data_IF_601997347728
#
_entry.id   IF_601997347728
#
_cell.length_a   1.000
_cell.length_b   1.000
_cell.length_c   1.000
_cell.angle_alpha   90.00
_cell.angle_beta   90.00
_cell.angle_gamma   90.00
#
_symmetry.space_group_name_H-M   'P 1'
#
loop_
_entity.id
_entity.type
_entity.pdbx_description
1 polymer ?
#
# COMPACT_ATOMS: atom_id res chain seq x y z
N UNK A 1 -25.12 8.17 -7.52
CA UNK A 1 -24.08 8.19 -6.28
C UNK A 1 -22.51 7.83 -6.35
N UNK A 2 -21.66 8.30 -5.72
CA UNK A 2 -20.02 8.30 -6.52
C UNK A 2 -19.44 6.56 -6.01
N UNK A 3 -18.62 6.54 -6.46
CA UNK A 3 -18.40 5.30 -6.10
C UNK A 3 -16.90 5.16 -5.09
N UNK A 4 -17.17 4.77 -4.05
CA UNK A 4 -16.09 4.88 -2.51
C UNK A 4 -15.10 4.36 -2.74
N UNK A 5 -14.48 5.09 -2.28
CA UNK A 5 -12.71 4.06 -2.39
C UNK A 5 -12.61 4.18 -0.95
N UNK A 6 -12.13 2.87 -0.04
CA UNK A 6 -11.21 2.66 0.91
C UNK A 6 -9.92 2.88 0.83
N UNK A 7 -9.16 3.94 1.61
CA UNK A 7 -7.52 3.55 1.52
C UNK A 7 -7.35 3.50 2.58
N UNK A 8 -6.53 2.70 3.01
CA UNK A 8 -5.73 2.33 4.08
C UNK A 8 -3.86 2.93 4.05
N UNK A 9 -3.80 3.56 4.78
CA UNK A 9 -2.57 4.73 5.12
C UNK A 9 -2.46 5.63 3.38
N UNK A 10 -3.36 6.31 3.62
CA UNK A 10 -3.94 7.58 3.07
C UNK A 10 -3.34 8.99 3.11
N UNK A 11 -2.94 8.95 4.28
CA UNK A 11 -1.73 10.13 4.57
C UNK A 11 -0.20 9.95 4.35
N UNK A 12 0.14 9.06 3.92
CA UNK A 12 1.34 9.00 3.02
C UNK A 12 1.58 9.38 2.13
N UNK A 13 2.48 9.44 1.33
CA UNK A 13 2.97 10.03 0.11
C UNK A 13 2.33 9.81 -0.96
N UNK A 14 2.32 8.39 -1.43
CA UNK A 14 1.68 7.79 -2.53
C UNK A 14 -0.17 7.86 -2.00
N UNK A 15 -0.52 7.67 -0.56
CA UNK A 15 -2.03 7.86 -0.21
C UNK A 15 -2.54 9.52 -0.70
N UNK A 16 -1.73 10.42 -0.37
CA UNK A 16 -2.25 11.89 -0.68
C UNK A 16 -2.48 12.05 -2.36
N UNK A 17 -1.32 11.38 -2.88
CA UNK A 17 -1.51 11.78 -4.52
C UNK A 17 -2.71 10.97 -4.82
N UNK A 18 -3.24 9.51 -4.29
CA UNK A 18 -3.99 8.87 -4.49
C UNK A 18 -5.75 9.76 -4.21
N UNK A 19 -5.47 9.85 -3.06
CA UNK A 19 -6.96 10.94 -2.86
C UNK A 19 -7.48 12.18 -3.90
N UNK A 20 -5.94 12.89 -4.82
CA UNK A 20 -6.26 13.78 -5.12
C UNK A 20 -6.96 13.27 -6.29
N UNK A 21 -6.38 12.71 -6.86
CA UNK A 21 -6.56 11.51 -8.26
C UNK A 21 -8.09 10.74 -8.50
N UNK A 22 -8.33 10.13 -7.06
CA UNK A 22 -9.26 9.54 -6.78
C UNK A 22 -10.64 10.83 -6.91
N UNK A 23 -10.76 12.28 -6.18
CA UNK A 23 -11.33 12.87 -6.20
C UNK A 23 -11.31 13.97 -7.70
N UNK A 24 -10.38 13.45 -8.39
CA UNK A 24 -10.30 14.45 -9.90
C UNK A 24 -11.29 13.23 -10.71
N UNK A 25 -11.29 12.43 -10.90
CA UNK A 25 -12.36 11.41 -11.19
C UNK A 25 -13.59 10.83 -10.38
N UNK A 26 -13.67 11.72 -9.99
CA UNK A 26 -15.50 11.91 -9.23
C UNK A 26 -15.42 10.46 -8.12
N UNK A 27 -14.28 9.83 -7.91
CA UNK A 27 -14.62 9.11 -6.65
C UNK A 27 -15.02 9.96 -5.50
N UNK A 28 -15.13 8.93 -4.21
CA UNK A 28 -15.40 9.56 -2.87
C UNK A 28 -14.08 8.85 -2.18
N UNK A 29 -12.97 9.03 -1.60
CA UNK A 29 -11.95 8.49 -1.41
C UNK A 29 -12.21 8.65 0.48
N UNK A 30 -12.20 7.53 0.84
CA UNK A 30 -12.05 7.64 2.58
C UNK A 30 -10.99 7.18 3.15
N UNK A 31 -10.20 7.36 3.60
CA UNK A 31 -9.04 7.69 3.95
C UNK A 31 -9.15 6.71 5.64
N UNK A 32 -8.56 5.49 5.87
CA UNK A 32 -8.19 5.06 7.08
C UNK A 32 -6.48 5.44 7.07
N UNK A 33 -6.20 5.82 9.04
CA UNK A 33 -4.51 6.29 8.94
C UNK A 33 -4.55 6.19 10.40
N UNK A 34 -3.32 6.18 10.91
CA UNK A 34 -2.92 6.48 12.32
C UNK A 34 -3.34 7.75 12.52
N UNK A 35 -4.27 8.51 13.70
CA UNK A 35 -4.33 9.54 14.32
C UNK A 35 -3.37 10.66 13.71
N UNK A 36 -2.20 10.13 14.25
CA UNK A 36 -1.24 11.34 14.04
C UNK A 36 -0.96 11.20 12.96
N UNK A 37 -0.65 10.11 11.82
CA UNK A 37 -1.16 10.97 10.67
C UNK A 37 -1.53 11.89 9.54
N UNK A 38 -3.18 11.59 10.37
CA UNK A 38 -4.33 12.25 10.06
C UNK A 38 -3.95 13.99 10.37
N UNK A 39 -3.46 13.83 11.61
CA UNK A 39 -3.36 15.23 12.27
C UNK A 39 -2.28 15.79 11.77
N UNK A 40 -1.32 15.34 10.80
CA UNK A 40 0.21 15.65 10.48
C UNK A 40 0.10 16.49 8.70
N UNK A 41 -1.10 15.38 8.35
CA UNK A 41 -1.46 15.71 6.60
C UNK A 41 -3.26 16.01 6.65
N UNK A 42 -3.16 17.03 6.11
CA UNK A 42 -4.71 17.09 4.95
C UNK A 42 -4.59 16.54 4.12
N UNK A 43 -5.51 15.84 4.13
CA UNK A 43 -6.67 15.33 2.51
C UNK A 43 -7.64 16.13 2.63
N UNK A 44 -8.05 16.16 1.07
CA UNK A 44 -9.62 16.52 0.52
C UNK A 44 -9.93 15.23 0.72
N UNK A 45 -11.30 14.22 2.00
CA UNK A 45 -11.68 13.79 2.28
C UNK A 45 -12.26 13.46 3.48
N UNK A 46 -12.91 12.74 3.78
CA UNK A 46 -13.13 11.91 5.30
C UNK A 46 -11.73 10.29 5.59
N UNK A 47 -11.86 10.91 6.75
CA UNK A 47 -10.62 10.46 7.23
C UNK A 47 -10.69 9.86 8.39
N UNK A 48 -10.73 8.52 9.21
CA UNK A 48 -11.51 7.81 10.31
C UNK A 48 -9.62 7.44 10.82
N UNK A 49 -9.87 7.26 11.78
CA UNK A 49 -8.48 7.22 12.58
C UNK A 49 -8.61 5.63 13.01
N UNK A 50 -7.67 4.71 12.14
CA UNK A 50 -7.11 3.30 12.57
C UNK A 50 -5.97 2.75 12.94
N UNK A 51 -5.29 1.95 13.46
CA UNK A 51 -4.83 1.54 13.63
C UNK A 51 -4.74 -0.40 12.93
N UNK A 52 -4.18 0.06 11.76
CA UNK A 52 -4.20 -1.20 10.66
C UNK A 52 -3.71 -2.67 11.41
N UNK A 53 -2.65 -2.98 12.51
CA UNK A 53 -2.38 -3.86 13.49
C UNK A 53 -3.57 -4.51 14.32
N UNK A 54 -4.31 -3.85 14.69
CA UNK A 54 -5.82 -3.82 15.37
C UNK A 54 -7.04 -4.30 14.58
N UNK A 55 -7.24 -6.04 14.44
CA UNK A 55 -8.84 -5.85 13.78
C UNK A 55 -9.37 -5.14 14.22
N UNK A 56 -10.05 -4.85 15.34
CA UNK A 56 -11.12 -4.11 15.91
C UNK A 56 -11.20 -2.76 15.61
N UNK A 57 -10.12 -1.91 15.82
CA UNK A 57 -9.81 -0.61 15.41
C UNK A 57 -10.36 -1.01 13.64
N UNK A 58 -10.04 -1.50 12.93
CA UNK A 58 -10.05 -1.53 10.93
C UNK A 58 -11.90 -1.56 11.28
N UNK A 59 -12.28 -2.99 11.95
CA UNK A 59 -13.48 -3.16 11.84
C UNK A 59 -14.87 -2.15 12.93
N UNK A 60 -14.33 -1.07 13.42
CA UNK A 60 -15.00 -0.14 14.35
C UNK A 60 -15.54 0.94 12.79
N UNK A 61 -14.03 1.28 12.64
CA UNK A 61 -13.47 2.40 11.34
C UNK A 61 -14.64 1.86 10.02
N UNK A 62 -14.62 0.70 9.92
CA UNK A 62 -15.23 -0.11 8.71
C UNK A 62 -16.70 0.51 8.95
N UNK A 63 -17.72 0.03 10.19
CA UNK A 63 -18.93 0.62 10.45
C UNK A 63 -19.20 2.01 10.47
N UNK A 64 -18.52 3.15 10.16
CA UNK A 64 -18.54 4.24 10.15
C UNK A 64 -18.95 4.59 8.22
N UNK A 65 -18.53 3.29 7.85
CA UNK A 65 -19.13 3.89 5.67
C UNK A 65 -20.29 3.21 5.67
N UNK A 66 -20.83 4.35 5.48
CA UNK A 66 -22.18 4.48 5.12
C UNK A 66 -22.50 4.29 3.64
N UNK A 67 -21.61 4.34 2.95
CA UNK A 67 -21.90 4.22 1.41
C UNK A 67 -21.52 2.88 0.87
N UNK A 68 -21.78 2.77 -0.35
CA UNK A 68 -20.82 1.39 -0.91
C UNK A 68 -19.85 1.75 -1.37
N UNK A 69 -19.05 0.52 -1.17
CA UNK A 69 -17.63 0.47 -1.21
C UNK A 69 -17.67 -0.36 -2.76
N UNK A 70 -16.85 0.41 -3.20
CA UNK A 70 -16.24 -0.11 -4.91
C UNK A 70 -15.29 -0.60 -4.81
N UNK A 71 -14.14 0.11 -3.92
CA UNK A 71 -12.83 -0.63 -3.78
C UNK A 71 -12.04 -0.37 -2.68
N UNK A 72 -10.87 -1.04 -2.34
CA UNK A 72 -10.15 -0.88 -1.13
C UNK A 72 -8.89 -1.14 -1.71
N UNK A 73 -7.59 0.20 -0.78
CA UNK A 73 -6.49 -0.10 -1.50
C UNK A 73 -5.72 0.08 0.16
N UNK A 74 -4.64 -1.01 0.27
CA UNK A 74 -4.19 -0.76 1.32
C UNK A 74 -2.39 -0.15 0.93
N UNK A 75 -2.33 0.75 1.27
CA UNK A 75 -0.61 1.30 1.24
C UNK A 75 -0.10 1.37 2.62
N UNK A 76 -0.50 0.78 3.55
CA UNK A 76 0.36 0.41 4.46
C UNK A 76 1.61 -0.34 4.70
N UNK A 77 2.47 0.44 5.37
CA UNK A 77 4.27 -0.49 5.20
C UNK A 77 4.92 0.64 5.81
N UNK A 78 6.54 -0.01 6.42
CA UNK A 78 7.35 0.89 6.90
C UNK A 78 8.52 -0.23 6.71
N UNK A 79 9.87 0.30 6.45
CA UNK A 79 10.76 -0.74 6.72
C UNK A 79 11.69 -0.05 8.19
N UNK A 80 12.08 -1.27 8.90
CA UNK A 80 13.02 -1.08 9.44
C UNK A 80 14.49 -0.75 9.41
N UNK A 81 15.43 -0.39 10.21
CA UNK A 81 16.88 -0.11 10.15
C UNK A 81 17.45 -1.77 9.40
N UNK A 82 18.58 -1.30 8.55
CA UNK A 82 19.14 -2.22 7.14
C UNK A 82 19.83 -3.21 8.41
N UNK A 83 19.62 -4.25 8.72
CA UNK A 83 20.07 -5.71 9.49
C UNK A 83 20.31 -6.48 8.70
N UNK A 84 21.37 -7.21 9.05
CA UNK A 84 21.32 -8.84 8.79
C UNK A 84 20.22 -9.78 9.03
N UNK A 85 19.52 -10.53 8.26
CA UNK A 85 18.29 -11.19 9.00
C UNK A 85 18.40 -12.24 9.92
N UNK A 86 19.99 -12.63 9.64
CA UNK A 86 19.79 -13.50 11.39
C UNK A 86 20.43 -12.76 12.42
N UNK A 87 20.71 -11.39 12.25
CA UNK A 87 20.93 -10.69 13.73
C UNK A 87 19.55 -9.41 13.82
N UNK A 88 18.83 -9.52 12.67
CA UNK A 88 17.58 -8.78 13.05
C UNK A 88 16.86 -9.47 14.60
N UNK A 89 16.05 -8.46 15.58
CA UNK A 89 15.96 -8.72 16.60
C UNK A 89 14.51 -8.80 16.35
N UNK A 90 13.87 -10.16 17.29
CA UNK A 90 12.95 -10.93 17.49
C UNK A 90 11.80 -9.64 17.38
N UNK A 91 11.45 -8.97 18.00
CA UNK A 91 10.46 -7.64 18.69
C UNK A 91 10.63 -6.69 17.20
N UNK A 92 11.73 -7.21 16.51
CA UNK A 92 11.72 -5.77 15.21
C UNK A 92 11.20 -6.76 13.67
N UNK A 93 11.61 -7.98 13.93
CA UNK A 93 10.73 -8.93 13.14
C UNK A 93 9.16 -8.56 13.37
N UNK A 94 8.96 -8.90 14.47
CA UNK A 94 7.32 -9.29 14.91
C UNK A 94 6.48 -8.03 14.46
N UNK A 95 7.02 -6.47 14.73
CA UNK A 95 6.90 -5.43 14.50
C UNK A 95 6.29 -5.04 12.75
N UNK A 96 7.61 -5.48 12.20
CA UNK A 96 7.87 -5.18 10.93
C UNK A 96 6.53 -6.26 9.49
N UNK A 97 6.50 -7.84 10.38
CA UNK A 97 5.67 -8.49 10.22
C UNK A 97 4.00 -8.62 10.15
N UNK A 98 4.21 -7.41 11.59
CA UNK A 98 2.68 -7.31 11.80
C UNK A 98 2.17 -5.64 11.13
N UNK A 99 3.20 -5.20 11.02
CA UNK A 99 2.48 -3.52 9.74
C UNK A 99 2.78 -3.50 8.77
N UNK A 100 3.57 -4.79 7.92
CA UNK A 100 3.66 -5.17 6.62
C UNK A 100 2.41 -5.92 6.07
N UNK A 101 2.56 -6.90 6.48
CA UNK A 101 1.51 -8.57 6.54
C UNK A 101 0.76 -8.69 6.69
N UNK A 102 0.28 -8.96 8.28
CA UNK A 102 -0.34 -9.05 9.05
C UNK A 102 -1.70 -7.70 8.99
N UNK A 103 -1.50 -6.52 8.92
CA UNK A 103 -2.09 -5.19 8.46
C UNK A 103 -3.10 -6.04 6.82
N UNK A 104 -2.43 -6.45 6.33
CA UNK A 104 -3.06 -6.56 5.06
C UNK A 104 -4.36 -7.54 5.24
N UNK A 105 -4.07 -9.01 5.48
CA UNK A 105 -4.87 -9.83 6.40
C UNK A 105 -5.94 -9.29 7.12
N UNK A 106 -5.44 -8.50 7.97
CA UNK A 106 -6.58 -7.47 9.24
C UNK A 106 -7.86 -6.74 8.09
N UNK A 107 -7.06 -6.16 7.56
CA UNK A 107 -7.68 -5.16 6.60
C UNK A 107 -8.80 -5.79 5.60
N UNK A 108 -8.11 -7.24 4.31
CA UNK A 108 -8.93 -7.52 4.16
C UNK A 108 -9.92 -8.36 4.84
N UNK A 109 -9.96 -8.85 6.04
CA UNK A 109 -10.72 -9.67 6.84
C UNK A 109 -11.98 -8.60 6.91
N UNK A 110 -11.64 -7.67 7.09
CA UNK A 110 -12.73 -6.58 7.76
C UNK A 110 -13.21 -6.04 6.58
N UNK A 111 -12.87 -5.49 5.84
CA UNK A 111 -13.08 -4.76 4.43
C UNK A 111 -14.08 -5.55 3.38
N UNK A 112 -13.85 -6.75 3.13
CA UNK A 112 -13.92 -7.44 1.68
C UNK A 112 -15.66 -7.73 1.49
N UNK A 113 -16.21 -7.80 2.68
CA UNK A 113 -17.53 -8.18 2.75
C UNK A 113 -18.05 -7.01 3.20
N UNK A 114 -17.47 -5.79 2.62
CA UNK A 114 -18.48 -4.28 2.43
C UNK A 114 -17.99 -3.78 1.17
N UNK A 115 -17.33 -4.49 0.32
CA UNK A 115 -16.87 -4.34 -0.83
C UNK A 115 -18.08 -5.11 -1.96
N UNK A 116 -18.72 -4.10 -2.85
CA UNK A 116 -19.87 -4.53 -3.78
C UNK A 116 -19.52 -5.70 -4.68
N UNK A 117 -20.29 -6.17 -5.11
CA UNK A 117 -20.06 -6.82 -6.87
C UNK A 117 -20.05 -6.38 -7.60
N UNK A 118 -18.86 -6.71 -8.29
CA UNK A 118 -18.18 -6.39 -9.19
C UNK A 118 -16.90 -5.07 -8.74
N UNK A 119 -16.58 -5.00 -7.57
CA UNK A 119 -15.26 -4.39 -7.03
C UNK A 119 -13.92 -4.51 -7.19
N UNK A 120 -12.94 -3.88 -6.81
CA UNK A 120 -11.71 -4.44 -6.51
C UNK A 120 -11.01 -3.71 -5.47
N UNK A 121 -9.60 -4.74 -4.97
CA UNK A 121 -8.80 -4.59 -4.01
C UNK A 121 -7.29 -4.89 -4.69
N UNK A 122 -6.72 -3.69 -4.10
CA UNK A 122 -5.47 -3.42 -4.32
C UNK A 122 -4.42 -3.13 -3.45
N UNK A 123 -3.58 -4.13 -3.23
CA UNK A 123 -2.33 -4.38 -2.39
C UNK A 123 -0.78 -3.53 -2.78
N UNK A 124 -0.66 -3.31 -1.83
CA UNK A 124 0.62 -2.50 -2.02
C UNK A 124 1.95 -3.92 -1.61
N UNK A 125 2.38 -4.57 -2.36
CA UNK A 125 3.81 -4.99 -2.33
C UNK A 125 4.91 -4.61 -2.85
N UNK A 126 5.98 -4.90 -2.78
CA UNK A 126 7.37 -4.14 -3.56
C UNK A 126 8.12 -4.90 -4.33
N UNK A 127 8.92 -4.13 -4.94
CA UNK A 127 10.20 -5.23 -5.92
C UNK A 127 11.21 -6.17 -5.01
N UNK A 128 11.23 -5.30 -3.37
CA UNK A 128 12.06 -6.14 -2.64
C UNK A 128 10.99 -7.54 -1.88
N UNK A 129 10.31 -8.19 -2.38
CA UNK A 129 9.37 -8.92 -2.12
C UNK A 129 9.28 -10.21 -3.42
N UNK A 130 9.95 -9.83 -4.67
CA UNK A 130 10.63 -10.45 -5.61
C UNK A 130 12.02 -10.56 -6.14
N UNK A 131 12.89 -9.85 -4.96
CA UNK A 131 14.41 -9.98 -5.17
C UNK A 131 14.91 -9.65 -3.98
N UNK A 132 16.19 -10.44 -3.90
CA UNK A 132 16.82 -10.79 -2.58
C UNK A 132 17.45 -9.48 -2.40
N UNK A 133 17.59 -8.54 -1.03
CA UNK A 133 18.64 -7.30 -0.93
C UNK A 133 18.96 -7.82 0.15
N UNK A 134 20.64 -7.50 0.80
CA UNK A 134 21.20 -7.57 1.99
C UNK A 134 20.49 -6.58 2.45
N UNK A 135 20.41 -6.56 4.31
CA UNK A 135 19.66 -5.60 4.87
C UNK A 135 18.19 -5.43 4.77
N UNK A 136 17.33 -5.94 3.85
CA UNK A 136 15.72 -5.77 4.43
C UNK A 136 15.11 -7.18 4.44
N UNK A 137 15.06 -8.17 5.00
CA UNK A 137 15.23 -9.42 5.35
C UNK A 137 13.88 -9.28 5.32
N UNK A 138 13.09 -8.76 7.00
CA UNK A 138 11.92 -9.19 7.17
C UNK A 138 10.75 -8.33 6.26
N UNK A 139 11.16 -6.82 5.86
CA UNK A 139 10.20 -6.40 4.98
C UNK A 139 10.30 -7.05 4.06
N UNK A 140 11.05 -7.61 3.17
CA UNK A 140 11.09 -8.41 1.78
C UNK A 140 10.09 -9.42 2.13
N UNK A 141 10.39 -10.50 2.87
CA UNK A 141 9.29 -11.37 3.65
C UNK A 141 8.18 -10.82 3.33
N UNK A 142 7.54 -10.10 4.26
CA UNK A 142 6.47 -9.76 4.61
C UNK A 142 6.00 -8.75 3.23
N UNK A 143 6.61 -8.23 2.48
CA UNK A 143 5.92 -7.85 0.94
C UNK A 143 5.97 -9.22 -0.29
N UNK A 144 6.47 -10.09 -0.32
CA UNK A 144 6.84 -11.33 -0.46
C UNK A 144 5.20 -12.27 -0.26
N UNK A 145 5.04 -12.08 1.40
CA UNK A 145 3.51 -12.76 1.46
C UNK A 145 2.27 -11.92 0.92
N UNK A 146 2.54 -10.61 1.15
CA UNK A 146 1.39 -9.66 0.53
C UNK A 146 1.10 -10.06 -0.98
N UNK A 147 1.78 -10.27 -2.10
CA UNK A 147 1.74 -10.61 -3.10
C UNK A 147 1.19 -12.50 -2.99
N UNK A 148 1.65 -12.97 -2.53
CA UNK A 148 0.98 -14.47 -1.93
C UNK A 148 -0.54 -14.27 -1.65
N UNK A 149 -0.55 -13.28 -0.92
CA UNK A 149 -2.24 -12.71 -0.06
C UNK A 149 -3.05 -12.34 -1.25
N UNK A 150 -1.95 -11.22 -2.03
CA UNK A 150 -3.16 -11.43 -3.39
C UNK A 150 -3.96 -12.46 -3.95
N UNK A 151 -2.98 -13.17 -4.61
CA UNK A 151 -2.91 -14.35 -5.19
C UNK A 151 -4.31 -15.38 -4.73
N UNK A 152 -4.35 -15.28 -2.70
CA UNK A 152 -5.10 -16.16 -2.30
C UNK A 152 -6.60 -15.96 -2.27
N UNK A 153 -6.53 -14.59 -2.00
CA UNK A 153 -7.98 -13.52 -1.92
C UNK A 153 -8.25 -13.67 -3.62
N UNK A 154 -7.68 -13.59 -4.49
CA UNK A 154 -8.14 -13.19 -6.16
C UNK A 154 -8.43 -14.59 -6.00
N UNK A 155 -8.46 -15.59 -5.67
CA UNK A 155 -9.19 -17.00 -5.82
C UNK A 155 -10.38 -17.30 -4.96
N UNK A 156 -10.02 -17.00 -3.77
CA UNK A 156 -11.48 -16.90 -2.94
C UNK A 156 -12.78 -16.22 -2.92
N UNK A 157 -11.90 -14.76 -3.76
CA UNK A 157 -13.67 -13.43 -4.01
C UNK A 157 -13.73 -13.69 -5.10
N UNK A 158 -13.03 -14.28 -6.04
CA UNK A 158 -13.40 -14.26 -7.57
C UNK A 158 -15.29 -15.17 -7.52
N UNK A 159 -16.06 -14.88 -8.85
CA UNK A 159 -15.80 -13.58 -9.12
C UNK A 159 -16.52 -12.34 -8.74
N UNK A 160 -16.94 -11.89 -7.97
CA UNK A 160 -17.45 -10.83 -7.33
C UNK A 160 -16.32 -9.79 -6.80
N UNK A 161 -14.99 -10.20 -6.51
CA UNK A 161 -14.21 -8.98 -6.03
C UNK A 161 -13.04 -9.24 -6.88
N UNK A 162 -11.83 -8.86 -7.71
CA UNK A 162 -10.72 -8.96 -8.07
C UNK A 162 -9.74 -8.38 -7.13
N UNK A 163 -8.91 -9.18 -7.01
CA UNK A 163 -7.37 -8.79 -6.03
C UNK A 163 -5.99 -8.90 -6.95
N UNK A 164 -5.49 -7.77 -6.64
CA UNK A 164 -4.24 -7.40 -7.12
C UNK A 164 -3.66 -6.77 -6.64
N UNK A 165 -2.28 -6.72 -6.74
CA UNK A 165 -0.90 -5.91 -5.98
C UNK A 165 -0.54 -5.22 -7.35
N UNK A 166 0.15 -3.77 -6.74
CA UNK A 166 1.21 -3.09 -7.06
C UNK A 166 2.95 -3.42 -6.20
N UNK A 167 3.75 -3.25 -6.99
CA UNK A 167 4.99 -4.17 -6.71
C UNK A 167 5.92 -2.21 -6.83
N UNK A 168 5.90 -1.57 -5.67
CA UNK A 168 6.77 -0.41 -6.49
C UNK A 168 8.26 -0.95 -6.16
N UNK A 169 9.47 0.08 -7.06
CA UNK A 169 11.09 0.42 -6.41
C UNK A 169 10.73 1.53 -5.34
N UNK A 170 11.32 1.98 -5.47
CA UNK A 170 11.79 3.33 -4.37
C UNK A 170 10.67 4.76 -5.33
N UNK A 171 10.47 5.02 -4.21
CA UNK A 171 9.36 6.26 -4.46
C UNK A 171 9.89 7.07 -3.98
N UNK A 172 9.82 8.41 -4.32
CA UNK A 172 10.31 9.61 -3.07
C UNK A 172 9.16 10.20 -2.54
N UNK A 173 8.90 9.53 -1.34
CA UNK A 173 8.48 10.00 -0.41
C UNK A 173 9.02 10.12 1.18
N UNK A 174 7.85 10.27 2.19
CA UNK A 174 8.96 10.11 3.54
C UNK A 174 8.76 8.89 3.60
N UNK A 175 8.37 7.56 3.27
CA UNK A 175 9.10 6.53 3.27
C UNK A 175 10.16 5.96 3.11
N UNK A 176 11.13 6.71 2.53
CA UNK A 176 12.60 6.66 2.47
C UNK A 176 13.50 7.46 3.02
N UNK A 177 12.66 7.57 4.14
CA UNK A 177 13.18 8.58 5.29
C UNK A 177 12.96 7.72 6.66
N UNK A 178 12.07 6.89 6.72
CA UNK A 178 11.64 6.14 7.83
C UNK A 178 9.98 6.17 7.61
N UNK A 179 9.23 6.74 7.14
CA UNK A 179 8.05 6.55 6.72
C UNK A 179 7.63 8.25 7.72
N UNK A 180 5.94 8.02 7.18
CA UNK A 180 5.24 9.18 7.53
C UNK A 180 5.05 8.75 8.95
N UNK A 181 5.08 9.73 10.03
CA UNK A 181 4.76 9.58 11.70
C UNK A 181 6.15 9.06 12.35
N UNK A 182 6.56 8.14 11.44
CA UNK A 182 7.59 7.21 12.64
C UNK A 182 9.38 8.36 12.09
N UNK A 183 9.61 9.14 11.51
CA UNK A 183 10.50 9.86 11.43
C UNK A 183 10.44 11.64 11.09
N UNK A 184 11.61 12.15 10.73
CA UNK A 184 10.69 13.35 10.47
C UNK A 184 11.19 13.37 8.80
N UNK A 185 10.05 13.95 7.88
CA UNK A 185 10.39 13.84 6.46
C UNK A 185 10.96 14.73 5.76
N UNK A 186 11.82 15.43 6.94
CA UNK A 186 13.02 16.36 5.98
C UNK A 186 14.26 15.77 6.09
N UNK A 187 14.44 14.66 6.95
CA UNK A 187 15.78 14.00 6.62
C UNK A 187 16.24 13.37 5.50
N UNK A 188 17.43 13.46 5.28
CA UNK A 188 18.08 13.12 3.89
C UNK A 188 17.36 11.26 3.81
N UNK A 189 17.18 11.36 2.31
CA UNK A 189 16.90 9.90 2.02
C UNK A 189 18.21 9.08 2.78
N UNK A 190 18.10 7.50 2.71
CA UNK A 190 19.03 6.67 3.39
C UNK A 190 19.97 6.21 2.42
N UNK A 191 19.68 6.44 0.81
CA UNK A 191 21.03 6.19 0.31
C UNK A 191 21.18 7.31 -0.75
N UNK A 192 21.79 7.32 -1.63
CA UNK A 192 22.22 8.51 -2.41
C UNK A 192 21.38 8.11 -3.92
N UNK A 193 20.72 9.00 -3.53
CA UNK A 193 19.11 9.22 -4.98
C UNK A 193 19.92 9.35 -6.34
N UNK A 194 20.93 9.88 -6.70
CA UNK A 194 21.32 10.43 -8.05
C UNK A 194 22.11 8.95 -8.70
N UNK A 195 23.22 8.80 -7.46
CA UNK A 195 23.58 6.94 -8.08
C UNK A 195 22.43 5.50 -8.15
N UNK A 196 21.01 5.85 -7.35
CA UNK A 196 20.25 4.90 -7.28
C UNK A 196 19.57 5.18 -8.66
N UNK A 197 19.11 6.74 -9.12
CA UNK A 197 18.37 6.72 -10.18
C UNK A 197 19.25 6.24 -11.50
N UNK A 198 20.82 6.36 -11.50
CA UNK A 198 21.39 6.09 -12.49
C UNK A 198 21.45 4.56 -12.85
N UNK A 199 20.83 3.53 -11.75
CA UNK A 199 20.76 2.23 -12.28
C UNK A 199 19.36 1.87 -12.23
N UNK A 200 18.82 2.56 -12.59
CA UNK A 200 17.18 2.70 -12.72
C UNK A 200 17.46 2.68 -14.97
N UNK A 201 16.94 2.01 -15.35
CA UNK A 201 16.97 2.45 -16.86
C UNK A 201 15.58 3.11 -17.40
N UNK A 202 14.90 3.57 -16.39
CA UNK A 202 14.28 5.09 -16.60
C UNK A 202 15.08 6.42 -16.33
N UNK A 203 15.85 5.79 -15.56
CA UNK A 203 16.78 7.10 -14.79
C UNK A 203 16.36 7.91 -13.97
N UNK A 204 15.43 7.64 -13.13
CA UNK A 204 15.03 8.01 -12.22
C UNK A 204 13.94 7.53 -10.83
N UNK A 205 13.96 8.19 -9.45
CA UNK A 205 13.59 7.39 -8.98
C UNK A 205 11.63 7.61 -9.10
N UNK A 206 10.98 7.25 -8.78
CA UNK A 206 9.75 7.16 -8.81
C UNK A 206 8.87 8.23 -8.12
N UNK A 207 7.61 9.07 -8.55
CA UNK A 207 7.16 9.80 -7.64
C UNK A 207 5.75 9.12 -6.99
N UNK A 208 5.05 9.58 -7.19
CA UNK A 208 3.56 9.19 -6.26
C UNK A 208 2.71 8.83 -7.23
N UNK A 209 2.88 9.68 -8.46
CA UNK A 209 1.89 9.54 -9.61
C UNK A 209 2.38 8.54 -10.34
N UNK A 210 3.37 7.86 -10.32
CA UNK A 210 3.83 6.97 -10.81
C UNK A 210 2.81 5.62 -10.47
N UNK A 211 2.42 5.53 -8.94
CA UNK A 211 2.21 4.47 -8.50
C UNK A 211 0.54 4.55 -8.80
N UNK A 212 -0.03 5.83 -8.51
CA UNK A 212 -1.37 5.69 -8.49
C UNK A 212 -1.98 5.69 -9.69
N UNK A 213 -1.58 5.65 -10.82
CA UNK A 213 -2.22 5.17 -12.11
C UNK A 213 -2.22 3.78 -12.25
N UNK A 214 -1.14 2.98 -12.35
CA UNK A 214 -1.41 1.46 -11.76
C UNK A 214 -2.75 1.04 -10.90
N UNK A 215 -3.05 1.72 -9.39
CA UNK A 215 -3.83 1.22 -8.66
C UNK A 215 -5.16 1.87 -8.80
N UNK A 216 -5.10 3.23 -9.62
CA UNK A 216 -6.70 3.75 -10.54
C UNK A 216 -6.85 2.64 -11.78
N UNK A 217 -6.03 2.26 -12.41
CA UNK A 217 -6.38 0.91 -13.78
C UNK A 217 -6.99 -0.03 -13.10
N UNK A 218 -6.29 -0.30 -11.96
CA UNK A 218 -6.81 -1.70 -11.14
C UNK A 218 -7.83 -2.16 -9.96
N UNK A 219 -8.17 -0.41 -10.36
CA UNK A 219 -9.93 -0.10 -9.56
C UNK A 219 -11.10 0.23 -10.75
N UNK A 220 -10.10 0.31 -12.17
CA UNK A 220 -11.65 0.30 -13.17
C UNK A 220 -11.91 -0.99 -13.55
N UNK A 221 -12.62 -0.47 -14.82
CA UNK A 221 -13.39 -1.86 -15.10
C UNK A 221 -12.48 -1.73 -16.45
N UNK A 222 -11.57 -1.31 -17.24
CA UNK A 222 -10.53 -1.54 -17.66
C UNK A 222 -9.81 -2.83 -17.22
N UNK A 223 -9.63 -2.70 -15.70
CA UNK A 223 -8.83 -4.42 -15.18
C UNK A 223 -9.85 -5.42 -15.60
N UNK A 224 -10.79 -5.44 -15.72
CA UNK A 224 -12.12 -6.15 -15.41
C UNK A 224 -11.59 -8.18 -15.75
N UNK A 225 -10.73 -8.27 -16.24
CA UNK A 225 -10.05 -9.24 -16.64
C UNK A 225 -8.95 -9.71 -16.23
N UNK A 226 -8.27 -8.63 -15.23
CA UNK A 226 -7.27 -9.31 -14.74
C UNK A 226 -7.60 -9.21 -12.50
N UNK A 227 -6.99 -10.58 -12.24
CA UNK A 227 -7.32 -10.56 -10.83
C UNK A 227 -5.87 -11.96 -10.61
N UNK A 228 -5.36 -11.85 -9.25
CA UNK A 228 -4.32 -12.60 -8.41
C UNK A 228 -3.02 -11.77 -9.24
N UNK A 229 -2.75 -10.66 -9.72
CA UNK A 229 -1.63 -10.05 -10.63
C UNK A 229 -1.23 -9.16 -9.57
N UNK A 230 0.44 -8.97 -9.68
CA UNK A 230 1.51 -8.15 -8.97
C UNK A 230 2.14 -7.58 -10.27
N UNK A 231 1.60 -6.21 -10.17
CA UNK A 231 1.99 -5.22 -11.49
C UNK A 231 3.40 -4.43 -10.59
N UNK A 232 4.47 -4.88 -11.88
CA UNK A 232 5.81 -3.99 -11.24
C UNK A 232 6.17 -2.92 -11.57
N UNK A 233 5.92 -1.51 -10.75
CA UNK A 233 6.00 -0.63 -10.82
C UNK A 233 7.33 0.08 -10.50
N UNK A 234 8.41 -0.33 -11.55
CA UNK A 234 9.56 0.12 -10.75
C UNK A 234 11.02 0.45 -11.72
N UNK A 235 10.72 1.29 -13.05
CA UNK A 235 11.09 1.65 -13.74
C UNK A 235 11.82 0.66 -14.55
N UNK A 236 11.74 -0.75 -14.75
CA UNK A 236 12.86 -1.45 -15.43
C UNK A 236 13.72 -1.61 -14.62
N UNK A 237 14.37 -1.41 -13.03
CA UNK A 237 15.09 -1.97 -12.11
C UNK A 237 14.84 -3.65 -11.55
N UNK A 238 13.89 -3.96 -12.29
CA UNK A 238 13.39 -5.67 -11.87
C UNK A 238 12.37 -6.02 -12.94
N UNK A 239 13.04 -7.27 -13.38
CA UNK A 239 12.10 -7.94 -14.45
C UNK A 239 12.10 -9.53 -14.17
N UNK A 240 10.89 -9.65 -13.76
CA UNK A 240 10.69 -11.25 -13.31
C UNK A 240 10.65 -12.27 -14.46
#
# INVERSE_FOLDING_TARGET
MKKSIVILGGCGGIGRALVEQLNELNFEPIVFDLERSIKKHSVDCVCIPVDATELQSIKDASNEIHSEVYGFVNLVGFMSDNVSLIDTKTETWNEVISGNLESVFLSAKALSGKIREGGSIVLTSSGLGHFARPGYGPYAIAKAGVSAVARQLALELSPQIRVNAVAPAAVDTAFLRGGTGRSSENEPPRFDHEKYAEAIPLRRIAVPKDITGPIIFLLSEEASYITGQTIHVNGGSYMP
#
